data_IF_517987549688
#
_entry.id   IF_517987549688
#
_cell.length_a   1.000
_cell.length_b   1.000
_cell.length_c   1.000
_cell.angle_alpha   90.00
_cell.angle_beta   90.00
_cell.angle_gamma   90.00
#
_symmetry.space_group_name_H-M   'P 1'
#
loop_
_entity.id
_entity.type
_entity.pdbx_description
1 polymer ?
#
# COMPACT_ATOMS: atom_id res chain seq x y z
N UNK A 1 -11.12 23.89 0.73
CA UNK A 1 -10.51 23.52 0.43
C UNK A 1 -10.30 22.21 0.83
N UNK A 2 -10.25 22.00 0.73
CA UNK A 2 -10.49 20.97 1.35
C UNK A 2 -10.05 20.56 1.08
N UNK A 3 -10.40 20.35 0.90
CA UNK A 3 -9.36 19.18 1.22
C UNK A 3 -9.29 18.31 1.95
N UNK A 4 -9.75 17.70 2.44
CA UNK A 4 -9.94 16.71 3.65
C UNK A 4 -10.30 15.11 2.96
N UNK A 5 -10.80 15.31 2.50
CA UNK A 5 -11.74 13.96 2.21
C UNK A 5 -10.38 13.04 0.80
N UNK A 6 -9.83 14.24 0.14
CA UNK A 6 -8.75 13.35 -0.54
C UNK A 6 -7.61 13.01 -0.07
N UNK A 7 -7.48 13.07 1.34
CA UNK A 7 -6.21 12.86 1.90
C UNK A 7 -6.27 11.61 2.60
N UNK A 8 -7.56 10.83 2.42
CA UNK A 8 -7.91 9.02 2.21
C UNK A 8 -7.85 8.53 1.23
N UNK A 9 -7.37 9.16 0.24
CA UNK A 9 -7.93 8.36 -1.25
C UNK A 9 -6.10 8.57 -1.90
N UNK A 10 -5.48 7.46 -2.18
CA UNK A 10 -4.13 7.27 -2.78
C UNK A 10 -4.33 6.85 -4.36
N UNK A 11 -3.87 7.39 -5.07
CA UNK A 11 -3.66 6.89 -6.44
C UNK A 11 -2.23 6.12 -6.54
N UNK A 12 -2.47 5.29 -7.25
CA UNK A 12 -0.92 4.53 -7.70
C UNK A 12 -0.90 4.01 -8.55
N UNK A 13 -0.35 4.15 -9.82
CA UNK A 13 0.63 4.20 -11.03
C UNK A 13 1.19 3.26 -11.13
N UNK A 14 1.25 2.47 -12.14
CA UNK A 14 2.66 1.43 -12.84
C UNK A 14 3.61 2.43 -12.74
N UNK A 15 4.35 1.67 -12.49
CA UNK A 15 5.71 2.36 -11.87
C UNK A 15 6.07 3.09 -10.56
N UNK A 16 5.23 3.18 -10.10
CA UNK A 16 5.03 4.10 -8.72
C UNK A 16 6.24 2.87 -7.85
N UNK A 17 6.74 3.90 -6.72
CA UNK A 17 7.37 2.78 -5.73
C UNK A 17 6.16 2.74 -4.87
N UNK A 18 6.69 1.50 -4.20
CA UNK A 18 5.74 1.59 -3.27
C UNK A 18 6.23 0.80 -1.72
N UNK A 19 5.96 0.56 -1.08
CA UNK A 19 6.42 -0.25 0.15
C UNK A 19 5.41 -0.95 1.15
N UNK A 20 5.38 -1.99 1.96
CA UNK A 20 4.21 -2.45 2.90
C UNK A 20 4.76 -2.27 4.09
N UNK A 21 3.66 -2.25 5.22
CA UNK A 21 3.62 -1.90 6.18
C UNK A 21 3.45 -3.69 7.05
N UNK A 22 4.12 -3.44 8.23
CA UNK A 22 3.65 -4.92 8.78
C UNK A 22 4.34 -4.63 10.31
N UNK A 23 3.62 -4.29 11.80
CA UNK A 23 3.34 -4.12 12.88
C UNK A 23 3.43 -2.85 12.91
N UNK A 24 5.01 -2.52 13.37
CA UNK A 24 5.56 -1.48 12.97
C UNK A 24 6.84 -0.83 12.33
N UNK A 25 6.88 -2.31 11.62
CA UNK A 25 8.02 -2.29 10.33
C UNK A 25 7.47 -1.37 8.70
N UNK A 26 8.43 -0.88 8.33
CA UNK A 26 8.14 -0.78 6.66
C UNK A 26 9.30 -1.09 5.96
N UNK A 27 8.76 -1.95 4.81
CA UNK A 27 9.82 -2.70 4.31
C UNK A 27 9.30 -2.07 2.51
N UNK A 28 10.40 -1.61 1.52
CA UNK A 28 10.35 -1.06 0.40
C UNK A 28 9.90 -2.81 -0.58
N UNK A 29 9.20 -2.47 -1.24
CA UNK A 29 8.58 -3.81 -1.88
C UNK A 29 9.23 -3.62 -3.34
N UNK A 30 9.52 -2.86 -4.14
CA UNK A 30 9.76 -2.18 -5.41
C UNK A 30 8.63 -1.72 -6.10
N UNK A 31 8.68 -1.57 -7.75
CA UNK A 31 7.67 -0.87 -8.51
C UNK A 31 6.37 -1.41 -8.67
N UNK A 32 5.26 -0.45 -8.90
CA UNK A 32 3.73 -1.47 -9.27
C UNK A 32 4.39 -1.44 -10.83
N UNK A 33 3.91 -2.75 -11.13
CA UNK A 33 3.90 -3.73 -12.71
C UNK A 33 2.29 -3.53 -13.05
N UNK A 34 1.83 -3.81 -12.60
CA UNK A 34 0.05 -3.79 -13.29
C UNK A 34 -0.92 -3.83 -12.13
N UNK A 35 -1.90 -3.00 -12.11
CA UNK A 35 -3.26 -2.39 -11.68
C UNK A 35 -4.28 -3.06 -11.93
N UNK A 36 -5.27 -3.44 -11.79
CA UNK A 36 -6.44 -3.95 -12.06
C UNK A 36 -7.36 -3.48 -11.06
N UNK A 37 -8.78 -3.27 -11.12
CA UNK A 37 -9.80 -2.54 -10.01
C UNK A 37 -9.65 -3.74 -8.94
N UNK A 38 -8.55 -4.14 -8.54
CA UNK A 38 -8.97 -5.01 -7.49
C UNK A 38 -7.82 -5.32 -6.83
N UNK A 39 -6.69 -5.06 -7.50
CA UNK A 39 -4.85 -5.76 -7.26
C UNK A 39 -4.23 -4.72 -7.63
N UNK A 40 -3.18 -4.87 -7.27
CA UNK A 40 -2.07 -4.21 -7.12
C UNK A 40 -1.19 -5.08 -7.19
N UNK A 41 -0.14 -5.38 -8.20
CA UNK A 41 0.90 -6.01 -8.29
C UNK A 41 2.23 -5.34 -8.11
N UNK A 42 3.34 -6.04 -8.17
CA UNK A 42 4.53 -4.93 -7.87
C UNK A 42 5.60 -6.05 -8.43
N UNK A 43 6.98 -5.92 -8.86
CA UNK A 43 8.09 -6.41 -9.26
C UNK A 43 8.60 -7.27 -8.54
N UNK A 44 7.86 -7.56 -7.29
CA UNK A 44 8.67 -8.25 -6.26
C UNK A 44 7.93 -9.42 -6.10
N UNK A 45 6.77 -9.58 -7.06
CA UNK A 45 5.73 -11.08 -7.11
C UNK A 45 4.74 -10.39 -6.31
N UNK A 46 4.54 -9.67 -5.25
CA UNK A 46 3.55 -9.58 -4.34
C UNK A 46 2.45 -8.81 -5.01
N UNK A 47 1.23 -8.99 -4.21
CA UNK A 47 0.04 -8.39 -5.04
C UNK A 47 -0.51 -8.27 -3.42
N UNK A 48 -1.33 -7.07 -4.17
CA UNK A 48 -1.80 -6.18 -2.91
C UNK A 48 -3.62 -6.38 -3.65
N UNK A 49 -4.50 -6.70 -2.61
CA UNK A 49 -6.36 -6.49 -2.53
C UNK A 49 -6.78 -4.79 -1.93
N UNK A 50 -7.73 -4.18 -3.28
CA UNK A 50 -8.25 -3.65 -2.28
C UNK A 50 -9.14 -3.13 -1.71
N UNK A 51 -9.04 -2.89 -0.83
CA UNK A 51 -10.03 -2.46 0.70
C UNK A 51 -10.86 -1.41 0.67
N UNK A 52 -11.76 -1.58 0.79
CA UNK A 52 -12.90 0.04 1.00
C UNK A 52 -13.61 -0.25 2.44
N UNK A 53 -13.22 0.61 3.54
CA UNK A 53 -13.64 0.39 4.48
C UNK A 53 -15.17 1.32 4.12
N UNK A 54 -16.04 1.47 5.87
CA UNK A 54 -17.22 1.96 5.77
C UNK A 54 -17.30 3.26 5.47
N UNK A 55 -16.29 3.63 6.04
CA UNK A 55 -16.34 5.52 5.62
C UNK A 55 -16.00 5.61 4.31
N UNK A 56 -15.66 4.60 3.30
CA UNK A 56 -15.52 4.63 2.00
C UNK A 56 -13.89 5.04 1.79
N UNK A 57 -13.16 4.90 2.27
CA UNK A 57 -11.69 4.87 2.46
C UNK A 57 -10.79 3.63 2.24
N UNK A 58 -10.11 3.89 1.20
CA UNK A 58 -9.31 2.75 0.47
C UNK A 58 -8.24 2.83 0.70
N UNK A 59 -8.02 1.47 1.02
CA UNK A 59 -6.41 0.76 1.35
C UNK A 59 -6.04 -0.60 0.71
N UNK A 60 -4.98 -0.59 0.07
CA UNK A 60 -4.43 -2.11 -0.12
C UNK A 60 -3.87 -2.98 0.89
N UNK A 61 -4.18 -4.28 1.20
CA UNK A 61 -4.03 -5.01 1.85
C UNK A 61 -2.95 -6.48 0.88
N UNK A 62 -1.70 -6.75 1.31
CA UNK A 62 -1.49 -8.25 0.63
C UNK A 62 -2.14 -9.05 1.00
N UNK A 63 -2.25 -9.54 -0.60
CA UNK A 63 -3.21 -10.79 -0.57
C UNK A 63 -2.90 -11.62 0.28
N UNK A 64 -3.77 -12.12 1.27
CA UNK A 64 -3.50 -13.54 2.45
C UNK A 64 -2.95 -13.34 3.46
N UNK A 65 -2.54 -12.18 3.65
CA UNK A 65 -2.48 -11.03 4.68
C UNK A 65 -3.31 -9.64 5.02
N UNK A 66 -3.74 -9.63 5.86
CA UNK A 66 -4.71 -8.26 6.46
C UNK A 66 -3.80 -7.19 7.02
N UNK A 67 -2.79 -7.80 7.83
CA UNK A 67 -1.88 -6.77 8.26
C UNK A 67 -0.67 -6.38 7.55
N UNK A 68 -0.62 -6.91 6.55
CA UNK A 68 0.60 -6.06 5.60
C UNK A 68 -0.07 -4.97 4.70
N UNK A 69 -0.16 -4.12 4.95
CA UNK A 69 -0.86 -2.79 4.05
C UNK A 69 0.03 -2.23 2.95
N UNK A 70 -0.40 -1.90 1.94
CA UNK A 70 0.77 -1.11 0.52
C UNK A 70 0.59 0.23 1.17
N UNK A 71 2.14 0.88 1.11
CA UNK A 71 2.38 2.38 1.05
C UNK A 71 2.69 3.27 0.36
N UNK A 72 2.57 4.41 -0.02
CA UNK A 72 3.01 4.87 -1.36
C UNK A 72 4.99 5.35 -1.21
N UNK A 73 5.50 5.55 -2.70
CA UNK A 73 6.97 5.74 -2.07
C UNK A 73 7.67 4.60 -1.34
N UNK A 74 8.67 5.06 -1.39
CA UNK A 74 10.48 4.35 -0.61
C UNK A 74 10.10 4.49 0.72
N UNK A 75 9.81 3.23 1.59
CA UNK A 75 9.79 3.49 3.27
C UNK A 75 10.27 1.86 3.44
N UNK A 76 11.37 2.30 4.30
CA UNK A 76 12.43 1.20 5.04
C UNK A 76 12.29 1.92 6.59
N UNK A 77 11.76 1.20 7.04
CA UNK A 77 12.09 1.58 8.27
C UNK A 77 11.77 0.02 9.88
N UNK A 78 12.75 -0.07 10.42
CA UNK A 78 12.68 -1.10 11.40
C UNK A 78 13.04 -0.50 12.63
N UNK A 79 11.89 -0.83 13.29
CA UNK A 79 11.46 0.00 15.04
C UNK A 79 12.74 -0.95 16.20
N UNK A 80 13.58 0.40 16.16
CA UNK A 80 14.88 -0.10 16.82
C UNK A 80 14.79 0.01 18.61
N UNK A 81 13.60 -1.06 18.67
CA UNK A 81 13.74 -1.54 19.99
C UNK A 81 14.23 -2.70 20.47
N UNK A 82 15.70 -2.46 20.77
CA UNK A 82 16.47 -3.78 21.16
C UNK A 82 17.28 -3.15 22.61
#
# INVERSE_FOLDING_TARGET
>A
MQKGAEMNTVEYKVGDDVSYGINCDRYYDGKIVRITKRFIFTDSGRQYTRKVDRDGSVHYTQTGCKYCYLMAGKHEYLDPHF
#
